data_IF_994251257718
#
_entry.id   IF_994251257718
#
_cell.length_a   1.000
_cell.length_b   1.000
_cell.length_c   1.000
_cell.angle_alpha   90.00
_cell.angle_beta   90.00
_cell.angle_gamma   90.00
#
_symmetry.space_group_name_H-M   'P 1'
#
loop_
_entity.id
_entity.type
_entity.pdbx_description
1 polymer ?
#
# COMPACT_ATOMS: atom_id res chain seq x y z
N UNK A 1 -18.77 -5.38 4.83
CA UNK A 1 -18.35 -5.29 3.50
C UNK A 1 -18.80 -5.64 2.34
N UNK A 2 -19.18 -5.17 1.27
CA UNK A 2 -19.62 -5.62 0.14
C UNK A 2 -18.78 -6.00 -0.75
N UNK A 3 -17.81 -7.03 -0.48
CA UNK A 3 -16.87 -7.33 -1.84
C UNK A 3 -17.31 -6.70 -3.26
N UNK A 4 -16.55 -5.39 -3.72
CA UNK A 4 -16.45 -5.07 -4.87
C UNK A 4 -15.94 -5.91 -5.86
N UNK A 5 -16.81 -6.30 -6.72
CA UNK A 5 -16.31 -7.85 -8.06
C UNK A 5 -14.57 -7.02 -8.50
N UNK A 6 -14.04 -5.74 -8.10
CA UNK A 6 -12.80 -5.32 -9.15
C UNK A 6 -11.92 -5.67 -7.79
N UNK A 7 -12.37 -5.65 -6.86
CA UNK A 7 -11.21 -6.04 -5.91
C UNK A 7 -10.74 -7.87 -5.95
N UNK A 8 -9.38 -7.63 -6.21
CA UNK A 8 -9.21 -9.17 -6.49
C UNK A 8 -8.19 -9.62 -5.36
N UNK A 9 -7.72 -8.95 -4.46
CA UNK A 9 -7.74 -9.75 -3.07
C UNK A 9 -6.99 -8.41 -2.16
N UNK A 10 -7.76 -8.61 -0.89
CA UNK A 10 -7.39 -7.89 0.46
C UNK A 10 -6.44 -8.54 1.14
N UNK A 11 -5.81 -7.42 1.91
CA UNK A 11 -5.34 -8.19 3.75
C UNK A 11 -5.21 -7.19 4.65
N UNK A 12 -5.61 -7.34 5.57
CA UNK A 12 -5.72 -6.91 7.02
C UNK A 12 -4.30 -6.16 7.02
N UNK A 13 -3.73 -4.62 7.73
CA UNK A 13 -2.47 -4.07 7.64
C UNK A 13 -2.57 -3.86 9.29
N UNK A 14 -3.55 -2.64 9.44
CA UNK A 14 -4.09 -2.80 10.88
C UNK A 14 -5.60 -3.41 11.66
N UNK A 15 -5.40 -3.78 12.38
CA UNK A 15 -7.06 -4.79 12.64
C UNK A 15 -8.38 -3.73 12.62
N UNK A 16 -9.14 -3.84 11.66
CA UNK A 16 -10.25 -3.69 11.53
C UNK A 16 -10.51 -1.69 11.08
N UNK A 17 -9.04 -1.21 10.81
CA UNK A 17 -8.37 0.20 10.30
C UNK A 17 -7.94 0.42 8.76
N UNK A 18 -6.76 -0.71 8.94
CA UNK A 18 -6.25 -0.34 7.50
C UNK A 18 -5.98 -1.72 6.78
N UNK A 19 -6.40 -1.84 5.09
CA UNK A 19 -6.54 -2.92 4.63
C UNK A 19 -5.44 -2.46 3.51
N UNK A 20 -4.59 -3.78 2.74
CA UNK A 20 -4.18 -2.92 1.57
C UNK A 20 -4.37 -4.01 0.59
N UNK A 21 -5.10 -3.66 -0.79
CA UNK A 21 -5.97 -4.03 -1.68
C UNK A 21 -5.48 -4.23 -2.91
N UNK A 22 -5.49 -5.20 -4.25
CA UNK A 22 -5.18 -5.05 -4.99
C UNK A 22 -6.27 -5.26 -5.98
N UNK A 23 -6.54 -4.31 -7.09
CA UNK A 23 -7.86 -3.80 -7.79
C UNK A 23 -7.42 -4.12 -9.28
N UNK A 24 -8.65 -4.59 -10.10
CA UNK A 24 -8.47 -4.84 -11.65
C UNK A 24 -7.77 -3.83 -12.36
N UNK A 25 -6.77 -3.89 -13.02
CA UNK A 25 -6.27 -2.73 -14.08
C UNK A 25 -7.58 -2.01 -14.59
N UNK A 26 -7.40 -0.59 -14.45
CA UNK A 26 -8.09 0.86 -14.90
C UNK A 26 -9.03 0.46 -14.28
N UNK A 27 -9.25 0.01 -13.37
CA UNK A 27 -10.79 0.25 -12.63
C UNK A 27 -10.10 1.38 -10.98
N UNK A 28 -11.31 2.17 -10.95
CA UNK A 28 -11.31 2.86 -10.08
C UNK A 28 -12.28 2.07 -8.86
N UNK A 29 -11.94 2.66 -7.49
CA UNK A 29 -13.01 1.99 -6.48
C UNK A 29 -13.84 3.00 -5.87
N UNK A 30 -14.74 2.88 -5.61
CA UNK A 30 -15.85 4.10 -4.99
C UNK A 30 -15.62 3.96 -3.83
N UNK A 31 -15.79 4.97 -3.03
CA UNK A 31 -15.91 5.31 -1.38
C UNK A 31 -17.55 5.10 -1.34
N UNK A 32 -17.74 3.81 -0.22
CA UNK A 32 -18.48 3.73 0.30
C UNK A 32 -18.78 4.25 1.71
N UNK A 33 -20.37 3.73 2.78
CA UNK A 33 -20.01 4.54 3.69
C UNK A 33 -19.37 3.50 5.05
N UNK A 34 -19.35 2.61 5.05
CA UNK A 34 -18.34 1.94 5.60
C UNK A 34 -16.71 2.21 5.44
N UNK A 35 -16.64 2.14 4.37
CA UNK A 35 -14.73 1.94 3.97
C UNK A 35 -14.55 3.47 2.72
N UNK A 36 -13.40 3.87 3.13
CA UNK A 36 -12.45 4.79 2.44
C UNK A 36 -11.44 4.01 1.52
N UNK A 37 -11.48 4.31 0.22
CA UNK A 37 -10.49 3.84 -0.38
C UNK A 37 -9.84 4.82 -1.17
N UNK A 38 -8.34 4.55 -1.23
CA UNK A 38 -7.55 5.23 -1.84
C UNK A 38 -6.46 5.09 -2.70
N UNK A 39 -5.71 5.60 -3.54
CA UNK A 39 -4.78 4.76 -4.05
C UNK A 39 -3.99 5.90 -4.53
N UNK A 40 -2.56 5.48 -4.60
CA UNK A 40 -1.45 6.71 -5.34
C UNK A 40 -0.69 6.47 -6.07
N UNK A 41 -0.90 5.07 -7.17
CA UNK A 41 -0.72 4.46 -8.48
C UNK A 41 -0.05 5.63 -9.22
N UNK A 42 -0.93 7.06 -9.43
CA UNK A 42 -0.85 8.00 -10.16
C UNK A 42 -0.05 8.66 -9.54
N UNK A 43 0.09 9.33 -7.99
CA UNK A 43 0.08 10.23 -7.26
C UNK A 43 1.79 10.27 -6.77
N UNK A 44 2.12 9.27 -6.41
CA UNK A 44 3.87 9.07 -5.90
C UNK A 44 4.35 7.83 -7.31
N UNK A 45 4.03 8.98 -8.25
CA UNK A 45 5.28 7.97 -9.49
C UNK A 45 6.65 7.84 -9.29
N UNK A 46 7.38 7.29 -9.77
CA UNK A 46 8.68 6.46 -9.80
C UNK A 46 9.08 7.01 -11.08
N UNK A 47 10.48 7.80 -11.00
CA UNK A 47 11.13 8.52 -11.93
C UNK A 47 12.33 7.45 -12.68
N UNK A 48 11.91 6.32 -13.71
CA UNK A 48 12.68 5.84 -14.41
C UNK A 48 14.30 6.61 -14.98
N UNK A 49 15.48 5.90 -14.65
CA UNK A 49 16.64 5.99 -15.33
C UNK A 49 16.64 5.05 -16.77
N UNK A 50 16.12 3.99 -16.44
CA UNK A 50 16.05 3.17 -17.47
C UNK A 50 15.20 2.25 -17.30
N UNK A 51 15.17 0.82 -17.15
CA UNK A 51 14.16 -0.18 -16.78
C UNK A 51 14.10 -0.71 -15.18
N UNK A 52 14.46 0.24 -14.54
CA UNK A 52 14.33 0.01 -12.94
C UNK A 52 12.69 1.02 -12.70
N UNK A 53 11.97 0.52 -11.28
CA UNK A 53 10.98 0.41 -11.31
C UNK A 53 11.32 1.35 -9.62
N UNK A 54 11.35 0.75 -8.86
CA UNK A 54 11.45 0.92 -7.64
C UNK A 54 12.87 0.34 -6.73
N UNK A 55 12.73 0.83 -5.78
CA UNK A 55 11.61 2.01 -4.61
C UNK A 55 11.55 2.92 -4.83
N UNK A 56 9.79 3.30 -4.74
CA UNK A 56 9.95 4.69 -4.11
C UNK A 56 10.82 5.69 -3.63
N UNK A 57 11.49 6.63 -3.61
CA UNK A 57 12.72 7.37 -3.06
C UNK A 57 11.57 8.16 -1.32
N UNK A 58 12.83 8.78 -0.86
CA UNK A 58 12.73 9.04 0.49
C UNK A 58 11.32 9.83 0.29
N UNK A 59 11.62 11.15 -0.42
CA UNK A 59 10.55 12.15 -0.23
C UNK A 59 8.83 11.34 -0.76
N UNK A 60 9.04 10.38 -1.84
CA UNK A 60 7.49 10.04 -2.00
C UNK A 60 7.27 8.98 -0.16
N UNK A 61 8.16 8.47 0.58
CA UNK A 61 8.05 7.60 1.67
C UNK A 61 7.15 8.79 2.46
N UNK A 62 7.83 10.06 2.72
CA UNK A 62 7.19 10.98 3.86
C UNK A 62 5.77 11.34 2.74
N UNK A 63 5.58 11.52 1.67
CA UNK A 63 4.50 12.05 1.11
C UNK A 63 3.20 11.11 1.71
N UNK A 64 3.70 9.88 1.08
CA UNK A 64 2.51 8.67 1.54
C UNK A 64 2.50 8.63 2.87
N UNK A 65 3.22 8.68 4.05
CA UNK A 65 2.85 8.81 5.50
C UNK A 65 2.14 9.70 5.89
N UNK A 66 2.26 11.13 5.29
CA UNK A 66 1.57 12.43 5.40
C UNK A 66 -0.28 12.22 5.08
N UNK A 67 -0.06 11.08 3.76
CA UNK A 67 -1.34 11.51 2.93
C UNK A 67 -1.94 10.04 4.12
N UNK A 68 -1.48 8.94 4.47
CA UNK A 68 -2.18 8.34 5.38
C UNK A 68 -2.16 8.94 6.56
N UNK A 69 -1.67 9.96 7.10
CA UNK A 69 -1.81 10.02 8.33
C UNK A 69 -2.92 11.06 8.29
N UNK A 70 -3.61 12.20 7.51
CA UNK A 70 -4.50 12.67 7.66
C UNK A 70 -5.39 11.70 7.08
N UNK A 71 -5.89 10.62 6.36
CA UNK A 71 -6.59 9.87 6.16
C UNK A 71 -6.63 9.31 7.85
N UNK A 72 -5.99 8.56 8.20
CA UNK A 72 -6.49 8.15 9.81
C UNK A 72 -7.12 9.31 10.04
N UNK A 73 -6.89 10.29 10.58
CA UNK A 73 -7.16 11.20 11.45
C UNK A 73 -8.87 11.83 11.08
N UNK A 74 -8.91 11.59 9.36
CA UNK A 74 -10.49 11.80 8.86
C UNK A 74 -11.54 10.97 9.32
N UNK A 75 -10.48 9.62 8.87
CA UNK A 75 -11.89 8.46 8.92
C UNK A 75 -11.69 7.47 9.85
N UNK A 76 -10.54 7.65 11.22
CA UNK A 76 -10.50 6.42 12.32
C UNK A 76 -12.04 6.87 12.86
N UNK A 77 -12.56 5.67 13.67
CA UNK A 77 -13.88 5.43 13.93
C UNK A 77 -14.87 5.56 12.91
N UNK A 78 -14.64 6.14 11.54
CA UNK A 78 -15.70 6.33 10.95
C UNK A 78 -15.81 5.17 9.68
N UNK A 79 -14.28 4.86 9.61
CA UNK A 79 -14.96 3.95 8.38
C UNK A 79 -13.38 3.29 8.11
N UNK A 80 -13.56 1.93 7.37
CA UNK A 80 -12.74 1.48 7.16
C UNK A 80 -11.30 1.90 5.96
N UNK A 81 -10.50 2.49 6.52
CA UNK A 81 -9.07 2.85 5.37
C UNK A 81 -8.63 1.26 4.28
N UNK A 82 -8.85 1.78 3.14
CA UNK A 82 -8.19 0.65 2.40
C UNK A 82 -7.59 0.97 1.52
N UNK A 83 -6.11 0.72 1.22
CA UNK A 83 -4.99 1.63 0.36
C UNK A 83 -4.77 0.83 -0.94
N UNK A 84 -5.56 0.39 -1.64
CA UNK A 84 -5.65 -0.05 -2.70
C UNK A 84 -4.61 -0.18 -4.01
N UNK A 85 -4.18 -0.54 -4.76
CA UNK A 85 -3.29 -0.25 -6.00
C UNK A 85 -3.53 -1.35 -7.31
N UNK A 86 -3.25 -1.11 -8.41
CA UNK A 86 -3.60 -1.60 -9.61
C UNK A 86 -2.68 -3.19 -9.56
N UNK A 87 -3.26 -4.16 -10.58
CA UNK A 87 -2.34 -5.32 -10.53
C UNK A 87 -1.33 -5.25 -10.90
N UNK A 88 -0.62 -4.16 -11.53
CA UNK A 88 0.65 -3.81 -12.47
C UNK A 88 2.03 -4.02 -10.76
N UNK A 89 2.76 -4.85 -11.76
CA UNK A 89 3.73 -5.62 -10.61
C UNK A 89 4.68 -3.98 -10.09
N UNK A 90 4.42 -3.66 -11.32
CA UNK A 90 6.02 -2.00 -10.41
C UNK A 90 4.94 -1.29 -9.74
N UNK A 91 3.42 -0.90 -9.47
CA UNK A 91 2.71 -0.05 -8.78
C UNK A 91 2.56 -0.74 -7.70
N UNK A 92 2.35 -2.21 -7.74
CA UNK A 92 2.32 -2.73 -6.61
C UNK A 92 3.06 -3.12 -5.67
N UNK A 93 4.23 -2.80 -6.04
CA UNK A 93 5.39 -3.34 -5.29
C UNK A 93 5.97 -2.00 -4.35
N UNK A 94 5.82 -1.48 -5.32
CA UNK A 94 5.79 0.35 -4.62
C UNK A 94 5.10 0.37 -3.69
N UNK A 95 3.66 0.26 -4.04
CA UNK A 95 2.68 0.74 -2.82
C UNK A 95 2.90 -0.27 -1.53
N UNK A 96 3.32 -1.09 -1.81
CA UNK A 96 3.39 -2.11 -0.52
C UNK A 96 4.49 -1.66 -0.02
N UNK A 97 5.96 -1.38 -0.81
CA UNK A 97 7.11 -0.81 -0.15
C UNK A 97 6.62 0.13 0.49
N UNK A 98 5.94 1.51 0.46
CA UNK A 98 6.05 2.52 1.03
C UNK A 98 4.63 2.23 2.50
N UNK A 99 3.95 1.61 2.10
CA UNK A 99 2.77 0.74 3.47
C UNK A 99 4.08 -0.19 4.29
N UNK A 100 4.75 -0.81 4.05
CA UNK A 100 5.82 -1.30 4.82
C UNK A 100 6.40 -0.07 5.62
N UNK A 101 7.84 0.66 4.38
CA UNK A 101 7.69 1.92 5.42
C UNK A 101 6.98 2.35 6.55
N UNK A 102 5.65 2.85 6.20
CA UNK A 102 4.94 3.28 6.85
C UNK A 102 4.99 2.45 8.56
N UNK A 103 5.09 1.13 8.41
CA UNK A 103 4.65 -0.08 9.52
C UNK A 103 5.78 0.32 10.36
N UNK A 104 6.98 0.54 9.52
CA UNK A 104 8.57 0.56 10.91
C UNK A 104 8.28 1.75 11.48
N UNK A 105 7.99 3.15 10.61
CA UNK A 105 8.52 4.17 11.01
C UNK A 105 7.46 4.75 12.37
N UNK A 106 5.98 4.06 11.75
CA UNK A 106 5.37 4.66 12.42
C UNK A 106 4.46 3.91 13.20
N UNK A 107 4.45 2.66 12.94
CA UNK A 107 4.23 1.57 13.61
C UNK A 107 4.40 1.13 14.92
N UNK A 108 6.09 1.51 14.56
CA UNK A 108 7.23 0.52 15.28
C UNK A 108 7.24 -0.71 15.27
N UNK A 109 6.85 -1.64 13.73
CA UNK A 109 7.15 -2.79 13.52
C UNK A 109 8.38 -2.94 13.07
N UNK A 110 9.02 -4.66 13.31
CA UNK A 110 9.93 -4.96 12.71
C UNK A 110 10.02 -5.01 11.16
N UNK A 111 11.42 -4.68 10.13
CA UNK A 111 10.87 -4.94 9.18
C UNK A 111 9.78 -6.44 8.52
N UNK A 112 10.34 -7.26 9.16
CA UNK A 112 9.61 -8.22 8.89
C UNK A 112 7.95 -8.51 9.28
N UNK A 113 8.14 -7.64 10.11
CA UNK A 113 6.01 -8.04 10.65
C UNK A 113 5.30 -6.63 9.54
N UNK A 114 6.07 -5.47 9.44
CA UNK A 114 5.41 -4.62 8.47
C UNK A 114 5.44 -5.74 7.00
N UNK A 115 6.05 -6.28 6.69
CA UNK A 115 5.82 -6.92 5.46
C UNK A 115 5.20 -8.00 5.56
N UNK A 116 4.64 -9.01 6.50
CA UNK A 116 4.78 -10.25 6.85
C UNK A 116 3.09 -10.21 6.25
N UNK A 117 2.05 -8.64 6.37
CA UNK A 117 0.67 -8.76 5.72
C UNK A 117 0.28 -8.86 4.42
N UNK A 118 1.57 -8.24 3.88
CA UNK A 118 1.70 -8.09 2.35
C UNK A 118 2.79 -8.94 1.32
N UNK A 119 2.89 -10.29 2.15
CA UNK A 119 3.29 -11.39 1.38
C UNK A 119 2.08 -12.18 1.13
N UNK A 120 1.13 -12.19 1.73
CA UNK A 120 0.66 -13.46 2.14
C UNK A 120 -0.04 -13.90 0.74
N UNK A 121 -0.35 -13.22 -0.16
CA UNK A 121 -1.14 -13.82 -1.52
C UNK A 121 -0.60 -14.40 -2.85
N UNK A 122 0.44 -15.07 -2.90
CA UNK A 122 0.85 -15.82 -4.55
C UNK A 122 1.58 -14.49 -5.36
N UNK A 123 1.97 -13.35 -4.73
CA UNK A 123 2.86 -12.25 -5.23
C UNK A 123 3.78 -12.25 -5.22
N UNK A 124 4.53 -12.94 -6.45
CA UNK A 124 6.28 -12.67 -6.41
C UNK A 124 6.37 -11.38 -6.83
N UNK A 125 6.34 -10.30 -5.94
CA UNK A 125 7.09 -8.95 -5.77
C UNK A 125 8.10 -9.83 -6.39
N UNK A 126 9.35 -8.80 -7.82
CA UNK A 126 10.53 -9.69 -8.02
C UNK A 126 11.61 -8.98 -6.59
N UNK A 127 12.12 -10.19 -6.41
CA UNK A 127 12.82 -10.18 -4.99
C UNK A 127 14.00 -8.67 -4.50
N UNK A 128 13.87 -7.75 -5.24
CA UNK A 128 15.25 -6.89 -5.04
C UNK A 128 13.75 -5.81 -4.37
N UNK A 129 12.54 -5.18 -4.68
CA UNK A 129 12.04 -4.39 -3.81
C UNK A 129 11.50 -4.76 -2.57
N UNK A 130 11.25 -6.04 -1.83
CA UNK A 130 10.84 -6.20 -0.80
C UNK A 130 12.61 -6.43 0.44
N UNK A 131 13.17 -6.75 -0.67
CA UNK A 131 14.37 -7.55 0.49
C UNK A 131 14.75 -5.72 0.84
N UNK A 132 14.97 -4.64 -0.32
CA UNK A 132 15.49 -3.44 0.31
C UNK A 132 14.74 -2.56 1.60
N UNK A 133 13.32 -2.70 2.06
CA UNK A 133 12.73 -2.70 3.28
C UNK A 133 13.33 -3.87 4.58
N UNK A 134 14.19 -4.60 3.88
CA UNK A 134 14.61 -5.14 5.17
C UNK A 134 16.09 -4.87 5.12
N UNK A 135 17.00 -4.52 4.72
CA UNK A 135 18.03 -3.69 4.46
C UNK A 135 18.35 -2.18 4.70
N UNK A 136 17.27 -1.13 4.01
CA UNK A 136 17.49 -0.25 4.25
C UNK A 136 16.88 0.61 5.24
N UNK A 137 16.30 0.36 6.41
CA UNK A 137 15.67 0.84 7.67
C UNK A 137 16.49 -0.18 8.88
#
# INVERSE_FOLDING_TARGET
>A
MTRSPDILFMTEYIKNVLYFATVRQGKLVKNTVDTHYFCIDNELIYENYYSDFGPLNLGCVFKYCTILNEKLKLYFNKQVIVHYTSVEPNKKANAAFVLGCYGVLYLNLSPRDALKPLLIHGQSYRYTTITICAYII
#
